data_IF_492277748967
#
_entry.id   IF_492277748967
#
_cell.length_a   1.000
_cell.length_b   1.000
_cell.length_c   1.000
_cell.angle_alpha   90.00
_cell.angle_beta   90.00
_cell.angle_gamma   90.00
#
_symmetry.space_group_name_H-M   'P 1'
#
loop_
_entity.id
_entity.type
_entity.pdbx_description
1 polymer ?
#
# COMPACT_ATOMS: atom_id res chain seq x y z
N UNK A 1 25.54 -12.80 -5.07
CA UNK A 1 24.25 -13.32 -4.72
C UNK A 1 24.01 -13.08 -6.20
N UNK A 2 23.06 -14.03 -6.26
CA UNK A 2 22.22 -14.04 -7.89
C UNK A 2 20.78 -13.05 -7.51
N UNK A 3 20.60 -11.93 -8.72
CA UNK A 3 19.81 -11.32 -9.00
C UNK A 3 18.26 -11.82 -9.04
N UNK A 4 17.43 -11.36 -7.38
CA UNK A 4 16.14 -11.58 -7.88
C UNK A 4 15.53 -11.39 -8.58
N UNK A 5 14.88 -11.51 -9.49
CA UNK A 5 13.71 -11.30 -10.53
C UNK A 5 12.27 -11.00 -9.94
N UNK A 6 11.66 -9.98 -10.97
CA UNK A 6 10.29 -10.17 -10.28
C UNK A 6 9.35 -11.43 -10.85
N UNK A 7 9.48 -12.27 -11.47
CA UNK A 7 8.63 -13.37 -11.79
C UNK A 7 8.90 -14.51 -10.62
N UNK A 8 10.79 -14.35 -9.57
CA UNK A 8 10.41 -15.22 -8.38
C UNK A 8 9.63 -14.90 -7.31
N UNK A 9 9.19 -13.69 -6.57
CA UNK A 9 8.12 -12.90 -6.19
C UNK A 9 7.12 -13.76 -6.16
N UNK A 10 6.72 -13.50 -7.59
CA UNK A 10 5.34 -14.05 -8.12
C UNK A 10 5.16 -15.38 -8.39
N UNK A 11 6.30 -16.33 -8.44
CA UNK A 11 5.76 -18.05 -8.60
C UNK A 11 4.97 -18.51 -7.34
N UNK A 12 5.05 -17.47 -6.35
CA UNK A 12 4.37 -18.48 -5.55
C UNK A 12 3.31 -17.55 -4.98
N UNK A 13 2.79 -16.52 -6.14
CA UNK A 13 1.69 -15.50 -5.50
C UNK A 13 0.55 -15.97 -5.97
N UNK A 14 0.42 -16.97 -6.81
CA UNK A 14 -0.93 -17.76 -7.14
C UNK A 14 -1.88 -18.10 -6.34
N UNK A 15 -2.74 -17.04 -5.74
CA UNK A 15 -4.20 -17.63 -5.10
C UNK A 15 -5.30 -17.41 -6.09
N UNK A 16 -6.26 -18.37 -6.36
CA UNK A 16 -7.35 -18.02 -7.25
C UNK A 16 -8.35 -17.17 -5.71
N UNK A 17 -8.32 -16.94 -4.89
CA UNK A 17 -8.68 -16.54 -3.89
C UNK A 17 -8.47 -14.98 -4.24
N UNK A 18 -6.95 -14.81 -4.54
CA UNK A 18 -6.75 -13.20 -4.53
C UNK A 18 -7.21 -12.42 -5.72
N UNK A 19 -7.37 -13.54 -7.12
CA UNK A 19 -8.34 -13.14 -8.31
C UNK A 19 -10.03 -12.90 -8.00
N UNK A 20 -10.35 -13.44 -7.04
CA UNK A 20 -11.65 -14.25 -6.75
C UNK A 20 -12.35 -12.85 -6.09
N UNK A 21 -11.22 -12.41 -5.37
CA UNK A 21 -12.02 -11.09 -4.11
C UNK A 21 -11.70 -10.04 -5.27
N UNK A 22 -10.96 -9.29 -5.95
CA UNK A 22 -11.14 -8.73 -6.88
C UNK A 22 -12.22 -8.97 -7.94
N UNK A 23 -12.70 -9.94 -8.26
CA UNK A 23 -14.13 -9.74 -9.02
C UNK A 23 -15.47 -9.58 -8.24
N UNK A 24 -15.44 -9.03 -6.82
CA UNK A 24 -16.80 -9.16 -6.34
C UNK A 24 -16.68 -7.28 -6.42
N UNK A 25 -18.00 -7.09 -6.96
CA UNK A 25 -18.20 -5.18 -7.08
C UNK A 25 -17.99 -4.59 -6.10
N UNK A 26 -17.94 -5.37 -4.78
CA UNK A 26 -17.93 -4.56 -3.68
C UNK A 26 -16.59 -3.63 -3.28
N UNK A 27 -15.60 -4.69 -3.76
CA UNK A 27 -14.02 -3.65 -3.51
C UNK A 27 -13.90 -2.98 -4.26
N UNK A 28 -14.38 -2.50 -6.13
CA UNK A 28 -14.41 -1.91 -6.49
C UNK A 28 -15.54 -0.81 -6.08
N UNK A 29 -16.68 -0.47 -5.52
CA UNK A 29 -17.21 0.09 -5.22
C UNK A 29 -16.34 0.82 -4.07
N UNK A 30 -15.34 0.92 -3.23
CA UNK A 30 -14.72 1.27 -1.90
C UNK A 30 -14.40 1.93 -2.73
N UNK A 31 -13.13 1.39 -3.88
CA UNK A 31 -11.59 1.81 -4.74
C UNK A 31 -12.44 3.21 -5.47
N UNK A 32 -13.83 3.39 -5.91
CA UNK A 32 -14.17 3.96 -6.90
C UNK A 32 -14.80 5.55 -5.67
N UNK A 33 -15.43 5.11 -5.12
CA UNK A 33 -15.77 5.89 -3.92
C UNK A 33 -14.97 6.58 -2.89
N UNK A 34 -13.09 6.41 -2.88
CA UNK A 34 -12.60 6.71 -2.36
C UNK A 34 -12.00 8.31 -3.18
N UNK A 35 -12.80 9.15 -3.31
CA UNK A 35 -12.19 9.97 -4.00
C UNK A 35 -10.91 10.99 -4.01
N UNK A 36 -10.06 10.73 -3.21
CA UNK A 36 -9.31 11.57 -2.95
C UNK A 36 -7.83 10.16 -3.64
N UNK A 37 -8.27 9.25 -3.73
CA UNK A 37 -7.59 8.42 -4.66
C UNK A 37 -7.78 8.15 -5.83
N UNK A 38 -8.94 8.68 -6.41
CA UNK A 38 -9.18 8.73 -7.40
C UNK A 38 -9.40 9.82 -8.60
N UNK A 39 -9.25 10.96 -7.70
CA UNK A 39 -9.13 12.08 -8.07
C UNK A 39 -7.26 12.72 -8.36
N UNK A 40 -6.48 12.11 -7.34
CA UNK A 40 -5.34 12.30 -7.56
C UNK A 40 -4.49 11.36 -9.10
N UNK A 41 -5.09 10.38 -9.32
CA UNK A 41 -4.94 9.96 -10.50
C UNK A 41 -5.46 10.65 -11.82
N UNK A 42 -6.47 10.59 -11.54
CA UNK A 42 -7.37 11.60 -12.85
C UNK A 42 -6.28 13.02 -12.49
N UNK A 43 -5.50 13.64 -11.66
CA UNK A 43 -4.85 14.89 -11.94
C UNK A 43 -3.60 14.26 -12.66
N UNK A 44 -3.26 13.23 -12.65
CA UNK A 44 -2.00 12.66 -12.74
C UNK A 44 -2.02 12.81 -14.40
N UNK A 45 -3.20 11.98 -15.19
CA UNK A 45 -3.74 11.45 -16.25
C UNK A 45 -4.38 12.65 -17.23
N UNK A 46 -3.30 14.02 -16.92
CA UNK A 46 -3.84 14.88 -17.99
C UNK A 46 -3.18 15.40 -19.10
N UNK A 47 -3.87 15.91 -20.12
CA UNK A 47 -3.49 15.84 -21.81
C UNK A 47 -2.19 16.30 -21.97
N UNK A 48 -1.40 17.16 -21.28
CA UNK A 48 -0.27 17.26 -21.26
C UNK A 48 0.78 16.22 -21.12
N UNK A 49 0.29 15.44 -20.57
CA UNK A 49 1.42 14.01 -19.97
C UNK A 49 0.96 13.05 -21.34
N UNK A 50 -0.40 12.48 -21.64
CA UNK A 50 -0.94 11.09 -22.10
C UNK A 50 -1.40 11.63 -23.54
N UNK A 51 -1.38 12.74 -24.01
CA UNK A 51 -1.88 13.20 -25.45
C UNK A 51 -1.11 12.47 -26.67
N UNK A 52 -1.65 11.37 -27.47
CA UNK A 52 -1.24 11.21 -28.55
C UNK A 52 0.06 9.77 -28.09
N UNK A 53 0.17 9.47 -26.69
CA UNK A 53 1.10 8.36 -25.84
C UNK A 53 0.09 7.15 -25.68
N UNK A 54 1.11 6.14 -25.94
CA UNK A 54 0.67 4.95 -25.97
C UNK A 54 0.85 4.32 -24.08
N UNK A 55 -0.69 4.12 -23.59
CA UNK A 55 -0.44 3.69 -22.63
C UNK A 55 -0.65 2.59 -22.03
N UNK A 56 -0.02 1.78 -20.66
CA UNK A 56 -0.60 0.46 -20.22
C UNK A 56 -0.82 0.79 -18.91
N UNK A 57 -2.21 -0.01 -18.58
CA UNK A 57 -2.56 -0.20 -17.28
C UNK A 57 -2.62 -1.44 -16.78
N UNK A 58 -1.79 -1.33 -15.60
CA UNK A 58 -1.53 -2.48 -14.72
C UNK A 58 -2.64 -3.32 -13.69
N UNK A 59 -3.14 -3.99 -13.44
CA UNK A 59 -4.66 -4.23 -13.00
C UNK A 59 -5.64 -3.34 -13.31
N UNK A 60 -6.52 -3.46 -14.67
CA UNK A 60 -7.14 -1.96 -14.68
C UNK A 60 -8.62 -1.77 -14.17
N UNK A 61 -8.75 -3.25 -13.31
CA UNK A 61 -10.31 -3.62 -12.73
C UNK A 61 -11.71 -2.83 -13.55
N UNK A 62 -12.19 -1.84 -13.35
CA UNK A 62 -13.50 -1.54 -13.62
C UNK A 62 -12.94 -0.28 -14.99
N UNK A 63 -11.19 0.43 -15.17
CA UNK A 63 -11.07 0.23 -16.61
C UNK A 63 -10.99 1.60 -16.28
N UNK A 64 -10.96 2.43 -14.76
CA UNK A 64 -10.88 4.00 -14.78
C UNK A 64 -10.32 4.66 -14.83
N UNK A 65 -8.91 3.89 -14.72
CA UNK A 65 -7.74 4.75 -15.11
C UNK A 65 -7.19 4.80 -16.50
N UNK A 66 -7.88 3.71 -16.86
CA UNK A 66 -7.71 3.50 -18.66
C UNK A 66 -8.55 4.77 -19.09
N UNK A 67 -10.04 4.74 -18.83
CA UNK A 67 -10.79 5.47 -19.25
C UNK A 67 -10.20 7.49 -19.30
N UNK A 68 -9.51 7.77 -18.17
CA UNK A 68 -9.02 8.61 -17.67
C UNK A 68 -7.83 8.90 -19.19
N UNK A 69 -7.38 8.17 -18.79
CA UNK A 69 -5.85 8.37 -20.08
C UNK A 69 -6.57 8.26 -21.59
N UNK A 70 -7.57 7.90 -21.88
CA UNK A 70 -8.33 7.60 -23.00
C UNK A 70 -9.07 9.27 -23.50
N UNK A 71 -9.92 9.36 -22.84
CA UNK A 71 -10.58 10.93 -22.45
C UNK A 71 -9.73 12.09 -22.77
N UNK A 72 -8.31 11.96 -22.14
CA UNK A 72 -6.75 13.04 -22.29
C UNK A 72 -6.18 12.78 -23.11
N UNK A 73 -6.95 11.97 -24.58
CA UNK A 73 -6.00 11.66 -25.54
C UNK A 73 -5.01 10.88 -26.22
N UNK A 74 -5.06 9.72 -25.05
CA UNK A 74 -4.18 8.94 -25.40
C UNK A 74 -4.33 8.31 -26.87
N UNK A 75 -3.37 7.83 -27.54
CA UNK A 75 -3.41 7.11 -28.69
C UNK A 75 -3.96 5.73 -28.68
N UNK A 76 -3.81 5.06 -28.01
CA UNK A 76 -3.59 3.67 -27.18
C UNK A 76 -4.05 3.65 -25.31
N UNK A 77 -4.74 2.62 -25.47
CA UNK A 77 -4.47 2.13 -24.03
C UNK A 77 -4.64 0.87 -23.71
N UNK A 78 -3.59 0.01 -23.59
CA UNK A 78 -3.62 -1.36 -22.68
C UNK A 78 -4.19 -1.46 -21.61
N UNK A 79 -5.26 -2.22 -21.22
CA UNK A 79 -5.72 -2.17 -20.04
C UNK A 79 -5.48 -3.51 -19.57
N UNK A 80 -4.81 -4.42 -18.57
CA UNK A 80 -4.46 -5.62 -18.20
C UNK A 80 -5.13 -5.91 -16.89
N UNK A 81 -6.27 -6.97 -17.21
CA UNK A 81 -6.85 -7.41 -15.98
C UNK A 81 -7.39 -8.75 -15.77
N UNK A 82 -6.91 -9.67 -14.96
CA UNK A 82 -7.08 -11.02 -15.05
C UNK A 82 -8.69 -11.87 -14.34
N UNK A 83 -8.92 -10.81 -13.21
CA UNK A 83 -9.86 -11.28 -12.66
C UNK A 83 -11.26 -11.01 -13.68
N UNK A 84 -12.48 -11.42 -12.78
CA UNK A 84 -13.51 -11.64 -13.54
C UNK A 84 -14.11 -10.39 -14.31
N UNK A 85 -13.64 -8.95 -13.27
CA UNK A 85 -14.12 -7.87 -13.78
C UNK A 85 -14.21 -6.79 -14.82
N UNK A 86 -12.87 -7.58 -15.22
CA UNK A 86 -12.69 -7.67 -16.78
C UNK A 86 -13.98 -7.28 -17.74
N UNK A 87 -15.18 -8.26 -17.40
CA UNK A 87 -16.47 -8.25 -18.71
C UNK A 87 -17.32 -6.69 -18.24
N UNK A 88 -17.09 -6.52 -16.83
CA UNK A 88 -17.91 -5.13 -16.45
C UNK A 88 -17.10 -4.22 -16.89
N UNK A 89 -15.87 -3.86 -16.98
CA UNK A 89 -14.84 -3.44 -17.21
C UNK A 89 -15.14 -3.25 -19.10
N UNK A 90 -15.26 -4.43 -19.76
CA UNK A 90 -15.57 -4.20 -21.50
C UNK A 90 -16.80 -3.52 -21.63
N UNK A 91 -18.11 -3.82 -20.39
CA UNK A 91 -19.31 -2.94 -21.04
C UNK A 91 -19.00 -1.60 -20.48
N UNK A 92 -18.56 -0.94 -19.09
CA UNK A 92 -17.73 0.07 -19.25
C UNK A 92 -17.62 0.96 -20.06
N UNK A 93 -16.25 0.55 -20.48
CA UNK A 93 -15.81 1.05 -21.74
C UNK A 93 -16.03 1.44 -23.16
N UNK A 94 -17.12 0.33 -23.60
CA UNK A 94 -17.83 0.30 -24.56
C UNK A 94 -18.98 1.38 -24.55
N UNK A 95 -19.51 1.42 -23.14
CA UNK A 95 -20.79 2.20 -22.97
C UNK A 95 -20.18 3.89 -23.07
N UNK A 96 -18.74 4.02 -22.61
CA UNK A 96 -18.10 5.28 -22.89
C UNK A 96 -17.65 5.71 -24.04
N UNK A 97 -17.83 5.19 -25.40
CA UNK A 97 -17.65 5.63 -26.51
C UNK A 97 -15.97 5.13 -26.46
N UNK A 98 -15.00 4.78 -25.71
CA UNK A 98 -13.88 4.26 -25.95
C UNK A 98 -12.90 2.89 -25.72
N UNK A 99 -14.22 2.00 -26.77
CA UNK A 99 -13.55 0.95 -27.01
C UNK A 99 -12.62 1.01 -28.28
N UNK A 100 -12.23 1.94 -29.43
CA UNK A 100 -11.73 2.28 -30.22
C UNK A 100 -10.26 2.94 -30.03
N UNK A 101 -10.34 2.86 -28.22
CA UNK A 101 -8.86 3.53 -27.62
C UNK A 101 -8.24 2.68 -26.58
N UNK A 102 -8.58 2.08 -25.84
CA UNK A 102 -9.32 1.17 -25.07
C UNK A 102 -8.84 -0.81 -25.36
N UNK A 103 -7.18 -1.13 -25.27
CA UNK A 103 -7.76 -2.57 -25.43
C UNK A 103 -7.60 -3.35 -24.77
N UNK A 104 -8.89 -3.90 -23.76
CA UNK A 104 -8.82 -4.81 -22.89
C UNK A 104 -8.33 -6.19 -23.04
N UNK A 105 -6.87 -6.48 -21.95
CA UNK A 105 -6.46 -7.95 -22.13
C UNK A 105 -6.77 -8.41 -20.84
N UNK A 106 -7.18 -9.75 -21.14
CA UNK A 106 -7.42 -10.61 -20.18
C UNK A 106 -6.18 -11.42 -20.03
N UNK A 107 -5.34 -11.53 -18.36
CA UNK A 107 -4.66 -12.47 -17.88
C UNK A 107 -3.42 -11.64 -16.98
N UNK A 108 -2.73 -12.01 -16.41
CA UNK A 108 -1.70 -11.64 -15.55
C UNK A 108 -0.70 -10.87 -16.06
N UNK A 109 -0.01 -9.81 -15.77
CA UNK A 109 1.23 -9.03 -16.73
C UNK A 109 1.84 -9.48 -17.03
N UNK A 110 2.37 -10.57 -16.28
CA UNK A 110 3.67 -11.80 -16.51
C UNK A 110 3.59 -12.67 -17.66
N UNK A 111 2.16 -13.01 -17.99
CA UNK A 111 1.54 -13.99 -19.07
C UNK A 111 1.56 -13.45 -20.39
N UNK A 112 1.03 -11.73 -19.77
CA UNK A 112 0.19 -11.11 -21.22
C UNK A 112 1.28 -10.90 -21.94
N UNK A 113 1.27 -10.48 -23.34
CA UNK A 113 2.40 -10.18 -25.06
C UNK A 113 1.46 -8.84 -24.88
N UNK A 114 2.25 -7.66 -24.56
CA UNK A 114 2.39 -6.16 -24.89
C UNK A 114 2.67 -6.02 -26.36
N UNK A 115 2.51 -5.24 -27.68
CA UNK A 115 2.67 -6.18 -28.82
C UNK A 115 3.37 -4.21 -29.40
N UNK A 116 3.77 -3.35 -28.94
CA UNK A 116 4.87 -2.04 -28.16
C UNK A 116 5.25 -1.79 -26.68
N UNK A 117 6.41 -1.42 -26.90
CA UNK A 117 6.74 -0.80 -25.99
C UNK A 117 6.14 0.74 -25.98
N UNK A 118 5.57 1.13 -24.74
CA UNK A 118 4.68 1.78 -24.01
C UNK A 118 5.65 3.30 -23.22
N UNK A 119 4.74 4.72 -23.18
CA UNK A 119 5.17 5.62 -23.52
C UNK A 119 5.51 6.02 -21.19
N UNK A 120 3.79 5.74 -21.22
CA UNK A 120 3.61 5.31 -20.02
C UNK A 120 3.07 4.21 -18.97
N UNK A 121 3.25 3.70 -17.66
CA UNK A 121 2.83 2.76 -17.63
C UNK A 121 1.53 3.65 -16.04
N UNK A 122 0.58 2.86 -16.05
CA UNK A 122 0.07 3.22 -14.90
C UNK A 122 -0.86 2.10 -14.04
N UNK A 123 -0.56 2.40 -12.62
CA UNK A 123 -0.82 1.25 -11.65
C UNK A 123 -1.42 1.81 -10.70
N UNK A 124 -2.85 1.22 -9.76
CA UNK A 124 -2.52 1.46 -8.71
C UNK A 124 -2.39 0.15 -8.24
N UNK A 125 -1.05 -0.36 -7.24
CA UNK A 125 -0.25 -1.32 -6.77
C UNK A 125 -0.87 -1.26 -5.60
N UNK A 126 -1.01 -0.48 -4.91
CA UNK A 126 -0.52 0.00 -3.45
C UNK A 126 -1.62 -1.19 -2.65
N UNK A 127 -0.67 -1.49 -1.70
CA UNK A 127 -1.76 -2.16 -0.35
C UNK A 127 -1.63 -1.67 0.60
N UNK A 128 -2.56 -2.21 1.79
CA UNK A 128 -1.92 -2.07 3.13
C UNK A 128 -0.95 -1.45 3.22
N UNK A 129 -0.43 -0.86 4.19
CA UNK A 129 0.83 -0.48 4.37
C UNK A 129 1.92 -0.80 3.44
N UNK A 130 1.53 -0.35 2.35
CA UNK A 130 2.22 0.16 0.70
C UNK A 130 2.03 -1.16 0.43
N UNK A 131 2.95 -1.89 0.84
CA UNK A 131 3.25 -3.39 0.36
C UNK A 131 2.30 -4.76 0.30
N UNK A 132 1.52 -4.85 1.04
CA UNK A 132 0.43 -6.02 0.96
C UNK A 132 0.15 -6.18 -0.10
N UNK A 133 -0.05 -7.31 -0.49
CA UNK A 133 -0.88 -8.24 -1.56
C UNK A 133 0.61 -7.89 -3.12
N UNK A 134 1.52 -7.53 -3.00
CA UNK A 134 2.63 -7.59 -3.49
C UNK A 134 2.59 -7.08 -5.03
N UNK A 135 1.63 -6.56 -5.60
CA UNK A 135 0.92 -6.30 -6.62
C UNK A 135 2.77 -5.22 -7.25
N UNK A 136 3.36 -4.74 -6.51
CA UNK A 136 4.84 -3.96 -6.91
C UNK A 136 5.46 -4.92 -7.92
N UNK A 137 5.73 -6.16 -7.85
CA UNK A 137 6.44 -6.83 -8.60
C UNK A 137 5.80 -6.63 -9.91
N UNK A 138 4.38 -6.88 -10.11
CA UNK A 138 3.81 -6.80 -11.77
C UNK A 138 4.36 -5.59 -12.19
N UNK A 139 4.05 -4.23 -11.41
CA UNK A 139 4.64 -2.88 -12.14
C UNK A 139 6.15 -3.04 -12.40
N UNK A 140 6.92 -3.41 -11.72
CA UNK A 140 7.90 -3.81 -12.29
C UNK A 140 8.46 -4.36 -13.17
N UNK A 141 7.61 -5.32 -13.27
CA UNK A 141 7.86 -6.45 -14.21
C UNK A 141 7.44 -5.74 -15.78
N UNK A 142 6.33 -5.03 -15.60
CA UNK A 142 5.83 -4.23 -16.59
C UNK A 142 6.77 -3.46 -17.47
N UNK A 143 7.37 -2.43 -16.41
CA UNK A 143 8.16 -1.62 -16.29
C UNK A 143 9.03 -1.88 -17.41
N UNK A 144 9.86 -3.05 -16.73
CA UNK A 144 11.46 -3.27 -17.27
C UNK A 144 10.92 -4.08 -18.94
N UNK A 145 10.00 -5.20 -18.76
CA UNK A 145 9.52 -5.12 -20.05
C UNK A 145 9.19 -4.41 -21.38
N UNK A 146 8.11 -3.68 -20.75
CA UNK A 146 7.47 -2.85 -21.44
C UNK A 146 7.46 -1.54 -21.66
N UNK A 147 8.24 -0.77 -20.54
CA UNK A 147 8.25 0.98 -20.58
C UNK A 147 9.39 0.88 -21.42
N UNK A 148 9.18 2.09 -22.52
CA UNK A 148 10.57 2.88 -23.30
C UNK A 148 11.57 3.85 -22.41
N UNK A 149 12.78 3.31 -22.91
CA UNK A 149 13.80 4.21 -21.66
C UNK A 149 13.56 6.11 -21.24
N UNK A 150 12.96 6.57 -22.22
CA UNK A 150 12.29 7.56 -21.77
C UNK A 150 10.89 7.61 -21.32
N UNK A 151 10.08 6.61 -21.04
CA UNK A 151 8.80 6.40 -20.43
C UNK A 151 8.75 6.67 -19.19
N UNK A 152 7.35 7.31 -18.61
CA UNK A 152 6.99 7.01 -16.98
C UNK A 152 6.36 6.46 -16.36
N UNK A 153 6.16 6.82 -15.41
CA UNK A 153 5.56 5.53 -14.47
C UNK A 153 4.16 6.57 -13.62
N UNK A 154 3.00 5.88 -13.34
CA UNK A 154 2.36 6.56 -12.41
C UNK A 154 1.99 5.73 -11.24
N UNK A 155 1.98 6.23 -10.16
CA UNK A 155 2.73 6.97 -9.41
C UNK A 155 4.23 6.79 -9.54
N UNK A 156 5.03 7.96 -9.62
CA UNK A 156 6.49 7.77 -10.01
C UNK A 156 7.44 7.53 -9.02
N UNK A 157 7.08 7.43 -7.65
CA UNK A 157 7.39 7.78 -6.19
C UNK A 157 6.68 7.43 -5.20
N UNK A 158 6.87 6.37 -4.05
CA UNK A 158 6.06 5.94 -3.50
C UNK A 158 6.62 6.28 -1.62
N UNK A 159 6.79 6.71 -0.51
CA UNK A 159 7.10 6.74 0.63
C UNK A 159 6.72 6.38 1.43
N UNK A 160 7.23 5.90 2.31
CA UNK A 160 6.65 4.92 3.64
C UNK A 160 6.75 5.94 5.50
N UNK A 161 5.55 6.84 6.11
CA UNK A 161 5.74 7.24 6.98
C UNK A 161 5.79 6.67 8.42
N UNK A 162 6.49 6.85 9.54
CA UNK A 162 5.94 5.94 10.67
C UNK A 162 5.83 7.54 11.89
N UNK A 163 4.69 6.86 12.55
CA UNK A 163 4.44 8.14 13.48
C UNK A 163 4.09 7.45 15.08
N UNK A 164 4.64 7.55 16.17
CA UNK A 164 3.93 6.63 17.28
C UNK A 164 2.75 7.39 17.51
N UNK A 165 2.28 6.50 18.46
CA UNK A 165 0.58 6.25 19.03
C UNK A 165 0.79 6.59 19.76
N UNK A 166 -0.71 7.07 20.78
CA UNK A 166 -1.50 6.45 21.89
C UNK A 166 -3.14 6.57 21.77
N UNK A 167 -2.82 4.78 22.14
CA UNK A 167 -4.43 4.66 21.68
C UNK A 167 -4.69 3.57 22.86
N UNK A 168 -4.55 4.16 23.98
CA UNK A 168 -5.03 3.74 25.55
C UNK A 168 -6.94 3.16 25.55
N UNK A 169 -7.34 3.59 25.04
CA UNK A 169 -8.79 3.55 25.19
C UNK A 169 -9.08 2.56 24.11
N UNK A 170 -8.75 2.55 22.71
CA UNK A 170 -8.60 0.81 22.45
C UNK A 170 -8.19 -0.40 23.29
N UNK A 171 -6.77 -0.11 23.52
CA UNK A 171 -6.22 -1.35 24.08
C UNK A 171 -7.20 -1.29 25.75
N UNK A 172 -7.59 -0.86 26.77
CA UNK A 172 -8.29 -0.83 27.47
C UNK A 172 -9.70 -1.46 27.35
N UNK A 173 -10.20 -1.11 26.30
CA UNK A 173 -11.86 -1.65 25.40
C UNK A 173 -11.16 -2.73 25.09
N UNK A 174 -10.84 -3.47 24.17
CA UNK A 174 -9.92 -4.90 24.29
C UNK A 174 -9.70 -5.59 25.81
N UNK A 175 -8.65 -5.18 25.99
CA UNK A 175 -8.64 -5.88 27.96
C UNK A 175 -10.21 -6.22 28.46
N UNK A 176 -10.91 -4.96 28.17
CA UNK A 176 -11.87 -5.25 29.24
C UNK A 176 -12.95 -6.49 28.55
N UNK A 177 -13.23 -6.19 27.65
CA UNK A 177 -13.73 -7.04 26.51
C UNK A 177 -13.08 -8.63 27.32
N UNK A 178 -11.81 -9.05 26.61
CA UNK A 178 -11.26 -10.23 26.20
C UNK A 178 -10.89 -10.76 28.09
N UNK A 179 -11.09 -10.22 28.99
CA UNK A 179 -11.13 -10.17 30.79
C UNK A 179 -12.32 -11.05 31.51
N UNK A 180 -13.53 -10.42 30.34
CA UNK A 180 -14.83 -10.67 30.83
C UNK A 180 -15.91 -10.89 29.32
N UNK A 181 -15.81 -12.25 28.61
CA UNK A 181 -17.20 -12.46 27.73
C UNK A 181 -18.07 -13.39 28.10
N UNK A 182 -19.08 -12.41 28.58
CA UNK A 182 -20.23 -12.97 28.98
C UNK A 182 -19.97 -13.91 30.54
N UNK A 183 -19.15 -13.61 31.31
CA UNK A 183 -18.81 -14.08 32.48
C UNK A 183 -17.73 -15.00 32.15
N UNK A 184 -16.77 -15.18 31.21
CA UNK A 184 -15.87 -15.91 31.18
C UNK A 184 -14.98 -15.53 31.03
N UNK A 185 -13.21 -15.76 31.54
CA UNK A 185 -12.06 -14.80 31.24
C UNK A 185 -11.62 -15.44 30.20
N UNK A 186 -11.14 -14.81 29.03
CA UNK A 186 -10.50 -15.13 27.42
C UNK A 186 -9.52 -14.25 27.57
N UNK A 187 -9.02 -13.69 28.31
CA UNK A 187 -7.74 -12.83 28.65
C UNK A 187 -6.19 -13.31 27.83
N UNK A 188 -6.45 -14.85 27.97
CA UNK A 188 -5.42 -15.73 26.85
C UNK A 188 -5.43 -15.45 25.82
N UNK A 189 -6.59 -14.90 24.95
CA UNK A 189 -6.67 -14.26 23.60
C UNK A 189 -6.15 -12.90 23.31
N UNK A 190 -6.13 -11.72 24.31
CA UNK A 190 -5.46 -10.82 24.10
C UNK A 190 -4.08 -10.74 23.29
N UNK A 191 -3.41 -11.44 23.46
CA UNK A 191 -2.13 -11.30 23.34
C UNK A 191 -1.86 -11.98 21.70
N UNK A 192 -3.03 -12.77 21.37
CA UNK A 192 -3.50 -12.89 19.74
C UNK A 192 -4.30 -12.41 19.15
N UNK A 193 -4.62 -10.82 19.61
CA UNK A 193 -5.51 -10.10 18.93
C UNK A 193 -4.54 -8.66 19.06
N UNK A 194 -3.60 -8.29 19.50
CA UNK A 194 -2.58 -7.27 19.79
C UNK A 194 -1.21 -7.41 18.61
N UNK A 195 -1.30 -8.68 18.19
CA UNK A 195 0.04 -9.36 17.54
C UNK A 195 -0.49 -8.75 16.08
N UNK A 196 -1.33 -8.87 15.56
CA UNK A 196 -1.79 -8.29 14.43
C UNK A 196 -2.10 -7.10 13.83
N UNK A 197 -1.24 -6.52 12.59
CA UNK A 197 -1.74 -4.89 12.21
C UNK A 197 -2.82 -4.70 12.38
N UNK A 198 -3.17 -3.46 12.90
CA UNK A 198 -4.39 -2.91 12.43
C UNK A 198 -4.54 -1.65 11.59
N UNK A 199 -5.89 -2.34 10.39
CA UNK A 199 -5.68 -1.62 9.25
C UNK A 199 -6.88 -0.42 9.53
N UNK A 200 -6.98 0.61 10.21
CA UNK A 200 -7.83 1.46 10.89
C UNK A 200 -7.62 3.23 10.47
N UNK A 201 -8.51 3.93 10.48
CA UNK A 201 -9.01 5.14 10.53
C UNK A 201 -8.24 5.77 11.81
N UNK A 202 -6.31 6.30 11.61
CA UNK A 202 -6.37 6.98 12.65
C UNK A 202 -6.37 8.48 12.80
N UNK A 203 -7.03 8.99 13.58
CA UNK A 203 -7.30 10.58 14.04
C UNK A 203 -5.75 10.78 14.50
N UNK A 204 -5.94 12.10 13.96
CA UNK A 204 -4.26 13.00 14.46
C UNK A 204 -4.25 12.93 15.96
N UNK A 205 -5.37 13.54 16.61
CA UNK A 205 -5.06 12.77 18.08
C UNK A 205 -4.55 12.10 18.81
N UNK A 206 -4.46 10.81 18.18
CA UNK A 206 -3.36 9.80 18.79
C UNK A 206 -2.13 9.59 18.49
N UNK A 207 -1.64 10.68 17.73
CA UNK A 207 -0.12 11.11 17.37
C UNK A 207 0.37 11.88 18.67
N UNK A 208 1.51 11.04 19.51
CA UNK A 208 2.28 11.32 20.37
C UNK A 208 3.84 11.91 19.87
N UNK A 209 3.69 12.10 18.62
CA UNK A 209 5.09 12.01 17.69
C UNK A 209 4.90 13.40 16.78
N UNK A 210 6.09 13.38 16.02
CA UNK A 210 5.92 14.15 14.38
C UNK A 210 6.42 12.85 13.45
N UNK A 211 5.49 12.84 12.71
CA UNK A 211 5.97 12.03 11.08
C UNK A 211 7.32 12.23 10.61
N UNK A 212 7.78 11.16 10.67
CA UNK A 212 8.80 10.78 10.20
C UNK A 212 9.03 9.81 8.35
N UNK A 213 9.51 10.39 7.79
CA UNK A 213 9.42 9.61 6.44
C UNK A 213 10.80 8.82 6.71
N UNK A 214 10.63 7.16 6.37
CA UNK A 214 11.67 6.13 6.83
C UNK A 214 12.22 6.03 5.22
N UNK A 215 11.45 6.07 4.55
CA UNK A 215 11.97 5.19 3.21
C UNK A 215 11.12 5.69 1.92
N UNK A 216 12.20 6.12 0.58
CA UNK A 216 11.18 6.72 -0.72
C UNK A 216 11.46 5.48 -1.66
N UNK A 217 10.83 5.02 -2.40
CA UNK A 217 10.76 4.00 -3.56
C UNK A 217 10.90 5.01 -4.98
N UNK A 218 11.55 4.96 -5.83
CA UNK A 218 11.58 5.07 -6.89
C UNK A 218 11.29 4.36 -8.26
N UNK A 219 10.16 4.32 -8.53
CA UNK A 219 9.55 3.15 -9.13
C UNK A 219 10.04 3.12 -10.59
N UNK A 220 10.59 4.33 -10.74
CA UNK A 220 11.13 4.01 -12.56
C UNK A 220 13.02 3.31 -12.32
N UNK A 221 13.32 2.85 -11.40
CA UNK A 221 14.56 2.33 -10.89
C UNK A 221 14.67 1.42 -9.91
N UNK A 222 13.83 1.34 -9.14
CA UNK A 222 13.94 0.20 -8.13
C UNK A 222 13.77 -1.41 -8.70
N UNK A 223 14.38 -2.21 -8.13
CA UNK A 223 14.47 -3.51 -8.08
C UNK A 223 13.41 -4.61 -7.13
N UNK A 224 13.36 -5.37 -7.54
CA UNK A 224 12.06 -6.44 -6.55
C UNK A 224 12.79 -6.23 -5.32
N UNK A 225 14.05 -6.45 -5.22
CA UNK A 225 15.31 -7.15 -4.11
C UNK A 225 14.59 -5.72 -3.36
N UNK A 226 14.42 -4.91 -3.66
CA UNK A 226 14.28 -3.47 -2.68
C UNK A 226 12.71 -3.81 -1.89
N UNK A 227 12.22 -4.88 -2.15
CA UNK A 227 10.59 -4.95 -1.58
C UNK A 227 10.89 -5.74 -0.05
N UNK A 228 11.81 -6.23 0.16
CA UNK A 228 12.65 -6.71 1.46
C UNK A 228 13.58 -5.69 2.16
N UNK A 229 13.31 -4.40 2.71
CA UNK A 229 13.78 -3.57 3.39
C UNK A 229 13.98 -3.37 4.46
N UNK A 230 15.12 -3.16 5.31
CA UNK A 230 15.14 -2.97 6.46
C UNK A 230 15.77 -1.23 6.77
N UNK A 231 14.99 -0.13 7.51
CA UNK A 231 15.42 1.12 7.49
C UNK A 231 14.94 1.60 8.93
N UNK A 232 15.91 2.33 9.24
CA UNK A 232 16.65 3.07 11.11
C UNK A 232 15.66 4.07 10.67
N UNK A 233 14.88 4.31 11.80
CA UNK A 233 13.90 5.80 12.79
C UNK A 233 14.39 6.32 13.33
N UNK A 234 13.86 7.64 14.09
CA UNK A 234 13.94 8.17 14.90
C UNK A 234 13.13 8.93 15.07
N UNK A 235 12.42 9.00 16.32
CA UNK A 235 11.12 10.03 16.48
C UNK A 235 11.32 10.68 17.87
N UNK A 236 10.66 11.69 18.21
CA UNK A 236 10.67 12.82 19.72
C UNK A 236 9.27 12.62 20.26
N UNK A 237 9.24 11.65 21.51
CA UNK A 237 7.92 11.89 22.03
C UNK A 237 7.24 13.34 22.36
N UNK A 238 6.62 14.06 21.33
CA UNK A 238 5.82 15.78 21.72
C UNK A 238 4.93 15.46 22.76
N UNK A 239 4.62 14.45 23.46
CA UNK A 239 2.82 14.72 24.49
C UNK A 239 3.28 13.44 25.25
N UNK A 240 2.78 14.38 26.73
CA UNK A 240 2.99 13.35 27.93
C UNK A 240 2.17 12.32 27.99
N UNK A 241 1.87 11.47 27.69
CA UNK A 241 1.29 9.84 27.11
C UNK A 241 1.92 8.96 27.20
N UNK A 242 1.71 7.58 27.03
CA UNK A 242 2.51 6.42 26.74
C UNK A 242 2.46 6.12 25.46
N UNK A 243 3.61 5.94 25.14
CA UNK A 243 3.69 5.04 23.21
C UNK A 243 2.86 4.03 23.36
N UNK A 244 1.49 3.99 23.06
CA UNK A 244 1.32 2.23 22.64
C UNK A 244 1.25 1.77 21.47
N UNK A 245 1.76 2.69 20.34
CA UNK A 245 2.38 2.03 19.31
C UNK A 245 3.13 2.62 18.34
N UNK A 246 2.70 2.13 17.07
CA UNK A 246 3.10 2.93 15.97
C UNK A 246 1.93 2.99 15.08
N UNK A 247 1.61 4.18 13.76
CA UNK A 247 1.10 4.21 13.50
C UNK A 247 2.07 4.54 11.37
N UNK A 248 1.80 3.73 10.65
CA UNK A 248 2.53 3.96 9.34
C UNK A 248 1.18 4.47 8.83
N UNK A 249 1.89 5.17 7.67
CA UNK A 249 1.14 5.35 6.22
C UNK A 249 1.64 6.00 4.81
N UNK A 250 1.39 6.27 3.87
CA UNK A 250 2.54 6.42 2.64
C UNK A 250 1.80 7.38 1.65
N UNK A 251 2.39 8.49 1.42
CA UNK A 251 2.40 8.95 0.05
C UNK A 251 2.84 8.57 -1.56
N UNK A 252 2.14 9.06 -2.40
CA UNK A 252 2.41 8.46 -3.76
C UNK A 252 3.08 9.89 -4.71
N UNK A 253 3.98 10.60 -5.10
CA UNK A 253 4.18 11.13 -5.87
C UNK A 253 3.76 11.07 -7.43
N UNK A 254 3.09 11.71 -8.35
CA UNK A 254 2.67 11.48 -8.92
C UNK A 254 3.57 12.85 -10.16
N UNK A 255 4.97 12.90 -11.21
CA UNK A 255 5.71 13.96 -11.68
C UNK A 255 5.90 15.31 -10.95
N UNK A 256 5.98 14.99 -9.74
CA UNK A 256 6.30 16.41 -8.55
C UNK A 256 5.13 17.32 -8.53
N UNK A 257 4.27 16.75 -9.20
CA UNK A 257 2.58 17.46 -9.41
C UNK A 257 1.72 17.59 -8.82
N UNK A 258 1.48 16.35 -8.38
CA UNK A 258 -0.08 15.86 -7.23
C UNK A 258 0.70 14.60 -6.53
N UNK A 259 0.15 14.37 -5.20
CA UNK A 259 0.17 13.34 -4.74
C UNK A 259 -1.16 13.11 -4.13
N UNK A 260 -1.07 11.85 -4.00
CA UNK A 260 -2.02 10.58 -2.70
C UNK A 260 -1.17 10.53 -1.89
N UNK A 261 -1.98 10.63 -0.44
CA UNK A 261 -1.97 11.02 0.68
C UNK A 261 -2.49 9.83 1.29
N UNK A 262 -2.00 9.08 2.43
CA UNK A 262 -3.00 8.28 3.32
C UNK A 262 -2.56 8.49 4.94
N UNK A 263 -2.53 9.87 5.11
CA UNK A 263 -1.48 10.07 6.15
C UNK A 263 -3.34 10.16 7.29
N UNK A 264 -2.30 10.30 8.63
CA UNK A 264 -3.76 10.39 9.79
C UNK A 264 -4.67 12.01 9.29
N UNK A 265 -6.06 11.51 9.29
CA UNK A 265 -6.83 12.41 8.98
C UNK A 265 -7.68 12.51 7.69
N UNK A 266 -6.67 11.70 6.73
CA UNK A 266 -7.05 11.50 5.36
C UNK A 266 -7.71 10.20 5.24
N UNK A 267 -8.80 10.25 4.98
CA UNK A 267 -10.12 9.06 4.80
C UNK A 267 -9.86 8.65 3.07
N UNK A 268 -8.30 7.49 2.96
CA UNK A 268 -8.69 6.28 1.99
C UNK A 268 -8.92 5.38 2.60
N UNK A 269 -9.33 4.38 1.56
CA UNK A 269 -9.92 2.97 2.05
C UNK A 269 -8.53 2.48 2.22
N UNK A 270 -7.52 2.51 2.23
CA UNK A 270 -5.98 2.53 3.11
C UNK A 270 -6.18 2.37 4.42
N UNK A 271 -6.63 3.39 4.46
CA UNK A 271 -6.80 4.04 6.14
C UNK A 271 -5.04 3.97 6.51
N UNK A 272 -5.18 3.77 7.68
CA UNK A 272 -3.44 3.61 8.40
C UNK A 272 -3.04 1.75 8.87
N UNK A 273 -2.36 1.66 9.38
CA UNK A 273 -1.40 0.19 9.20
C UNK A 273 -0.93 1.05 10.98
N UNK A 274 -1.64 0.31 11.90
CA UNK A 274 -1.23 0.23 13.52
C UNK A 274 -0.88 -0.66 13.65
N UNK A 275 0.51 -0.58 14.54
CA UNK A 275 1.70 -1.85 15.24
C UNK A 275 1.33 -1.22 16.34
N UNK A 276 0.39 -2.18 17.20
CA UNK A 276 0.22 -2.12 19.14
C UNK A 276 1.53 -2.81 19.81
N UNK A 277 1.99 -2.28 20.78
CA UNK A 277 3.22 -2.94 21.21
C UNK A 277 2.47 -3.89 22.41
N UNK A 278 3.30 -4.90 22.42
CA UNK A 278 2.97 -5.75 24.08
C UNK A 278 2.70 -5.19 25.24
N UNK A 279 3.29 -4.50 25.19
CA UNK A 279 3.99 -3.79 26.29
C UNK A 279 4.63 -1.72 26.09
N UNK A 280 3.47 -1.08 26.15
CA UNK A 280 3.70 0.20 26.19
C UNK A 280 4.84 0.64 26.94
N UNK A 281 5.02 1.52 26.05
CA UNK A 281 6.11 2.59 26.88
C UNK A 281 5.71 3.89 27.93
N UNK A 282 5.15 3.34 28.92
CA UNK A 282 4.22 3.69 29.62
C UNK A 282 4.76 5.25 30.06
N UNK A 283 5.84 5.54 30.64
CA UNK A 283 6.28 6.56 30.95
C UNK A 283 7.15 7.39 30.11
N UNK A 284 6.65 6.96 29.41
CA UNK A 284 7.09 8.08 27.51
C UNK A 284 6.84 9.70 27.96
N UNK A 285 7.81 10.65 27.99
CA UNK A 285 8.19 11.74 28.51
C UNK A 285 8.44 13.09 27.38
N UNK A 286 7.81 14.17 26.93
CA UNK A 286 8.25 15.10 25.68
C UNK A 286 9.50 15.23 25.96
N UNK A 287 10.38 14.99 24.41
CA UNK A 287 11.50 15.50 24.44
C UNK A 287 12.67 13.77 24.81
N UNK A 288 11.95 12.68 24.96
CA UNK A 288 12.23 11.40 24.69
C UNK A 288 12.32 10.84 23.63
N UNK A 289 14.04 10.41 23.04
CA UNK A 289 14.26 10.46 21.81
C UNK A 289 13.96 8.64 21.98
N UNK A 290 12.81 7.87 20.97
CA UNK A 290 13.02 6.88 20.60
C UNK A 290 13.71 6.25 18.48
N UNK A 291 14.71 5.51 19.28
CA UNK A 291 14.88 4.91 18.17
C UNK A 291 14.47 3.32 17.72
N UNK A 292 14.26 3.41 15.95
CA UNK A 292 14.37 2.05 16.26
C UNK A 292 14.73 1.55 14.70
N UNK A 293 14.33 0.42 14.12
CA UNK A 293 14.41 -0.13 13.00
C UNK A 293 13.01 -1.07 12.25
N UNK A 294 12.72 -0.80 11.25
CA UNK A 294 11.62 -1.51 10.71
C UNK A 294 12.00 -2.40 9.75
N UNK A 295 11.55 -3.65 9.81
CA UNK A 295 12.20 -4.26 8.48
C UNK A 295 11.02 -4.97 8.19
N UNK A 296 10.44 -4.67 6.64
CA UNK A 296 9.24 -5.38 6.04
C UNK A 296 10.14 -6.32 4.78
N UNK A 297 9.24 -7.43 4.75
CA UNK A 297 9.36 -8.38 3.95
C UNK A 297 8.17 -9.39 3.15
N UNK A 298 8.16 -9.99 2.22
CA UNK A 298 7.23 -10.69 1.71
C UNK A 298 7.53 -12.22 2.45
N UNK A 299 6.26 -12.52 3.37
CA UNK A 299 6.08 -13.40 4.02
C UNK A 299 6.25 -14.78 3.30
N UNK A 300 7.63 -15.83 4.39
CA UNK A 300 8.00 -17.17 3.56
C UNK A 300 6.59 -18.18 3.29
N UNK A 301 5.59 -17.88 4.11
CA UNK A 301 4.45 -18.67 3.91
C UNK A 301 3.97 -18.52 2.71
N UNK A 302 3.26 -16.96 2.43
CA UNK A 302 2.97 -17.32 1.18
C UNK A 302 3.58 -15.37 1.07
N UNK A 303 4.03 -14.92 -0.55
CA UNK A 303 4.54 -14.23 -1.11
C UNK A 303 3.88 -12.72 -1.47
N UNK A 304 2.09 -12.53 -0.96
CA UNK A 304 1.37 -11.96 -0.99
C UNK A 304 0.94 -10.95 0.72
N UNK A 305 1.65 -11.98 1.96
CA UNK A 305 1.63 -11.70 3.25
C UNK A 305 3.08 -10.82 3.51
N UNK A 306 2.82 -10.14 4.40
CA UNK A 306 4.37 -9.91 4.96
C UNK A 306 4.32 -9.98 6.44
N UNK A 307 5.61 -10.05 6.34
CA UNK A 307 6.49 -10.07 8.18
C UNK A 307 6.96 -8.75 7.89
N UNK A 308 6.85 -8.61 9.30
CA UNK A 308 7.31 -7.09 9.85
C UNK A 308 7.70 -7.16 10.91
N UNK A 309 9.20 -7.13 11.14
CA UNK A 309 10.18 -6.58 12.29
C UNK A 309 10.15 -5.36 12.95
N UNK A 310 9.53 -4.93 13.76
CA UNK A 310 9.48 -3.45 14.53
C UNK A 310 10.47 -3.72 16.42
N UNK A 311 11.57 -2.91 15.88
CA UNK A 311 12.18 -2.53 17.18
C UNK A 311 12.25 -1.45 17.69
N UNK A 312 12.11 -0.81 18.64
CA UNK A 312 12.19 0.75 19.21
C UNK A 312 13.10 0.19 20.80
N UNK A 313 13.38 1.10 21.09
CA UNK A 313 14.19 1.96 22.33
C UNK A 313 14.46 2.95 22.56
N UNK A 314 14.28 3.37 23.94
CA UNK A 314 14.51 4.89 24.59
C UNK A 314 15.60 4.00 25.25
N UNK A 315 16.93 4.57 25.07
CA UNK A 315 18.18 4.59 25.92
C UNK A 315 18.45 4.97 27.29
N UNK A 316 17.74 7.05 27.43
CA UNK A 316 17.47 7.26 28.91
C UNK A 316 16.52 6.91 29.73
N UNK A 317 15.32 6.05 29.14
CA UNK A 317 14.38 5.45 29.78
C UNK A 317 14.84 3.70 30.28
N UNK A 318 15.73 3.34 29.67
CA UNK A 318 15.90 1.54 29.14
C UNK A 318 15.11 0.70 28.78
N UNK A 319 13.66 1.81 28.19
CA UNK A 319 12.97 0.76 27.45
C UNK A 319 13.34 0.33 26.07
N UNK A 320 12.91 -0.87 25.92
CA UNK A 320 12.90 -1.46 24.33
C UNK A 320 11.49 -2.63 23.98
N UNK A 321 11.58 -2.56 22.84
CA UNK A 321 10.43 -3.03 22.36
C UNK A 321 10.85 -3.99 21.37
N UNK A 322 10.82 -5.11 20.76
CA UNK A 322 11.30 -6.04 19.95
C UNK A 322 10.19 -7.34 19.71
N UNK A 323 9.21 -6.74 18.27
CA UNK A 323 8.49 -7.35 17.70
C UNK A 323 8.21 -7.78 16.31
N UNK A 324 7.50 -9.17 15.95
CA UNK A 324 7.34 -9.74 14.65
C UNK A 324 5.52 -9.11 14.49
N UNK A 325 5.36 -8.59 13.58
CA UNK A 325 4.02 -8.94 13.28
C UNK A 325 3.63 -10.13 11.94
N UNK A 326 2.56 -10.30 11.47
CA UNK A 326 2.17 -10.54 10.21
C UNK A 326 0.89 -10.09 9.91
N UNK A 327 0.97 -9.46 8.53
CA UNK A 327 0.15 -9.10 7.76
C UNK A 327 -0.78 -10.31 6.72
N UNK A 328 -1.64 -11.11 7.11
CA UNK A 328 -2.12 -12.55 6.23
C UNK A 328 -3.26 -11.59 5.33
#
# INVERSE_FOLDING_TARGET
MEECKPTDILAGADSEYYWESYSHPGIHDEMLKDRHRTLSYKRALVPSVVKGKIVLDVGCGTGILSMFAARNGAKRVYAVEMSSVRKQAAEIIKLNGYENVITLIQGKMEEVDIPEKVDIIVSEWMGYNLMFESMLASVIYARDKYLKDDGIILPDTASIYIAGINDEELLQEKERFWSNVYGFDFSCVLSDVTVDPLVDYCDSRYLCTTPVKIITFDLRHMSVNQMDFTVPFEFVINRDVPLSGICLYFDCTFLKKSYLTTKPDTNTHWKQTCFYFDLPFDNAAPGDIVKGVYHCKPAASHPRHLDIELKCSCEAKQWTNDQVYHMN
#
